data_IF_885762843703
#
_entry.id   IF_885762843703
#
_cell.length_a   1.000
_cell.length_b   1.000
_cell.length_c   1.000
_cell.angle_alpha   90.00
_cell.angle_beta   90.00
_cell.angle_gamma   90.00
#
_symmetry.space_group_name_H-M   'P 1'
#
loop_
_entity.id
_entity.type
_entity.pdbx_description
1 polymer ?
#
# COMPACT_ATOMS: atom_id res chain seq x y z
N UNK A 1 -6.68 -4.93 8.19
CA UNK A 1 -8.08 -4.69 7.25
C UNK A 1 -9.60 -5.58 7.82
N UNK A 2 -9.22 -6.23 8.60
CA UNK A 2 -10.77 -6.66 9.72
C UNK A 2 -11.38 -6.34 10.00
N UNK A 3 -11.71 -4.79 10.64
CA UNK A 3 -13.06 -4.06 10.45
C UNK A 3 -13.24 -3.47 9.18
N UNK A 4 -12.43 -3.44 8.14
CA UNK A 4 -13.70 -2.82 7.03
C UNK A 4 -13.80 -4.49 6.11
N UNK A 5 -13.43 -5.29 6.38
CA UNK A 5 -13.71 -6.85 6.11
C UNK A 5 -15.07 -6.82 6.70
N UNK A 6 -15.60 -6.78 7.96
CA UNK A 6 -16.13 -6.74 8.52
C UNK A 6 -17.46 -5.73 8.03
N UNK A 7 -17.48 -4.33 7.92
CA UNK A 7 -17.76 -3.76 7.64
C UNK A 7 -18.64 -3.82 6.14
N UNK A 8 -17.46 -4.12 5.18
CA UNK A 8 -17.83 -4.00 3.85
C UNK A 8 -18.14 -4.78 2.86
N UNK A 9 -17.01 -6.09 3.69
CA UNK A 9 -17.25 -7.52 2.85
C UNK A 9 -15.42 -7.39 2.38
N UNK A 10 -15.23 -8.98 2.19
CA UNK A 10 -13.99 -8.84 1.29
C UNK A 10 -13.35 -8.26 0.37
N UNK A 11 -14.33 -8.07 -0.22
CA UNK A 11 -14.03 -7.42 -1.95
C UNK A 11 -13.32 -6.34 -1.68
N UNK A 12 -14.39 -5.38 -1.00
CA UNK A 12 -13.61 -4.05 -0.80
C UNK A 12 -12.31 -3.85 -0.13
N UNK A 13 -11.58 -5.10 0.88
CA UNK A 13 -10.48 -5.51 1.07
C UNK A 13 -9.63 -5.76 0.26
N UNK A 14 -9.99 -6.23 -0.79
CA UNK A 14 -9.00 -6.99 -1.84
C UNK A 14 -8.83 -5.65 -2.69
N UNK A 15 -9.69 -4.62 -2.93
CA UNK A 15 -9.89 -3.58 -3.62
C UNK A 15 -8.88 -2.37 -3.13
N UNK A 16 -9.02 -2.64 -1.82
CA UNK A 16 -7.71 -1.78 -1.72
C UNK A 16 -5.99 -2.44 -1.24
N UNK A 17 -6.18 -3.66 -1.78
CA UNK A 17 -5.04 -4.08 -1.59
C UNK A 17 -4.56 -4.15 -2.60
N UNK A 18 -5.35 -4.05 -3.93
CA UNK A 18 -5.19 -4.08 -5.61
C UNK A 18 -4.46 -2.68 -5.39
N UNK A 19 -5.44 -1.69 -4.90
CA UNK A 19 -5.23 -0.31 -5.24
C UNK A 19 -3.72 0.24 -4.64
N UNK A 20 -3.04 -0.23 -3.33
CA UNK A 20 -2.33 -0.45 -2.76
C UNK A 20 -1.31 -0.87 -3.35
N UNK A 21 -1.04 -2.17 -3.83
CA UNK A 21 -0.20 -2.42 -4.88
C UNK A 21 0.09 -1.53 -6.05
N UNK A 22 -0.74 -1.07 -6.31
CA UNK A 22 -0.52 -0.01 -7.73
C UNK A 22 0.25 0.92 -6.81
N UNK A 23 -0.29 1.59 -6.18
CA UNK A 23 0.33 2.96 -5.59
C UNK A 23 1.83 2.87 -4.91
N UNK A 24 2.45 1.85 -4.71
CA UNK A 24 3.54 1.08 -4.29
C UNK A 24 4.16 1.36 -5.50
N UNK A 25 3.79 0.18 -6.30
CA UNK A 25 4.39 0.18 -7.75
C UNK A 25 4.48 1.45 -8.52
N UNK A 26 4.15 2.22 -8.34
CA UNK A 26 3.94 3.69 -8.82
C UNK A 26 4.89 4.91 -7.87
N UNK A 27 4.52 4.32 -6.43
CA UNK A 27 6.09 5.25 -5.70
C UNK A 27 7.66 4.42 -6.35
N UNK A 28 7.85 3.39 -7.00
CA UNK A 28 9.02 2.82 -6.81
C UNK A 28 9.82 2.68 -7.93
N UNK A 29 11.38 2.74 -8.72
CA UNK A 29 11.88 2.21 -9.91
C UNK A 29 11.39 1.14 -10.50
N UNK A 30 11.95 1.54 -11.90
CA UNK A 30 12.23 -0.17 -12.47
C UNK A 30 12.87 -1.14 -11.98
N UNK A 31 14.04 -0.84 -11.37
CA UNK A 31 14.99 -1.37 -10.45
C UNK A 31 14.12 -2.13 -9.54
N UNK A 32 13.01 -1.56 -8.27
CA UNK A 32 13.03 -1.80 -7.73
C UNK A 32 11.62 -2.59 -7.93
N UNK A 33 11.59 -3.63 -6.71
CA UNK A 33 10.47 -4.79 -6.43
C UNK A 33 9.59 -4.30 -5.67
N UNK A 34 8.20 -4.74 -5.45
CA UNK A 34 7.40 -5.16 -4.68
C UNK A 34 6.75 -6.55 -4.59
N UNK A 35 7.17 -6.84 -3.70
CA UNK A 35 6.44 -8.56 -3.19
C UNK A 35 4.85 -8.80 -1.68
N UNK A 36 4.02 -9.04 -2.30
CA UNK A 36 3.03 -9.11 -1.01
C UNK A 36 3.59 -10.23 -0.15
N UNK A 37 4.37 -10.35 1.06
CA UNK A 37 4.24 -11.31 1.87
C UNK A 37 3.44 -12.15 2.77
N UNK A 38 2.50 -11.24 2.75
CA UNK A 38 1.24 -11.81 3.39
C UNK A 38 -0.33 -11.46 3.10
N UNK A 39 -1.12 -11.67 4.02
CA UNK A 39 -2.77 -11.05 3.47
C UNK A 39 -2.57 -9.54 3.02
N UNK A 40 -2.08 -8.92 4.15
CA UNK A 40 -1.93 -7.69 3.90
C UNK A 40 -0.40 -7.25 4.03
N UNK A 41 0.56 -7.55 3.80
CA UNK A 41 1.63 -7.28 4.22
C UNK A 41 2.22 -7.02 3.12
N UNK A 42 3.30 -6.30 2.01
CA UNK A 42 4.30 -5.86 1.33
C UNK A 42 5.35 -5.68 1.62
N UNK A 43 6.30 -6.29 0.75
CA UNK A 43 7.72 -5.77 1.27
C UNK A 43 8.23 -5.17 -0.02
N UNK A 44 9.24 -4.40 -0.04
CA UNK A 44 9.73 -3.33 -0.98
C UNK A 44 10.88 -3.74 -1.00
N UNK A 45 11.55 -4.43 -2.47
CA UNK A 45 13.04 -4.65 -2.67
C UNK A 45 13.60 -3.56 -3.24
N UNK A 46 14.59 -2.87 -2.71
CA UNK A 46 14.89 -1.67 -2.94
C UNK A 46 17.01 -1.82 -3.27
N UNK A 47 17.16 -2.86 -4.55
CA UNK A 47 18.75 -2.76 -4.51
C UNK A 47 19.38 -1.50 -5.03
N UNK A 48 20.85 -1.33 -4.16
CA UNK A 48 21.76 -0.28 -4.43
C UNK A 48 20.83 1.12 -4.03
N UNK A 49 19.89 1.06 -2.88
CA UNK A 49 19.87 1.75 -1.80
C UNK A 49 20.05 2.35 -1.01
N UNK A 50 20.18 3.32 -0.49
CA UNK A 50 21.20 3.53 0.85
C UNK A 50 19.64 3.04 1.90
N UNK A 51 20.16 3.55 3.42
CA UNK A 51 19.19 3.53 4.10
C UNK A 51 18.53 4.47 4.29
N UNK A 52 18.89 5.94 3.94
CA UNK A 52 18.61 7.28 3.98
C UNK A 52 17.55 7.09 2.69
N UNK A 53 17.75 6.88 1.44
CA UNK A 53 16.89 6.97 0.42
C UNK A 53 15.55 5.56 0.68
N UNK A 54 15.80 4.86 1.17
CA UNK A 54 15.00 3.88 1.17
C UNK A 54 14.25 4.44 2.16
N UNK A 55 14.70 4.98 3.49
CA UNK A 55 13.52 5.82 4.34
C UNK A 55 12.42 6.49 3.53
N UNK A 56 13.35 7.61 2.85
CA UNK A 56 12.57 8.33 1.79
C UNK A 56 11.28 7.42 0.84
N UNK A 57 11.78 6.76 0.47
CA UNK A 57 11.08 5.94 -0.97
C UNK A 57 9.59 5.21 0.56
N UNK A 58 9.56 4.97 1.45
CA UNK A 58 8.98 4.16 2.45
C UNK A 58 8.22 5.31 2.85
N UNK A 59 8.73 6.54 3.02
CA UNK A 59 7.47 7.84 3.46
C UNK A 59 6.94 8.09 2.52
N UNK A 60 7.40 8.52 1.17
CA UNK A 60 6.50 8.74 -0.19
C UNK A 60 5.37 6.99 -0.29
N UNK A 61 5.64 5.79 -0.32
CA UNK A 61 4.73 4.88 -0.34
C UNK A 61 3.55 5.32 0.91
N UNK A 62 4.34 5.74 2.07
CA UNK A 62 3.45 5.89 3.03
C UNK A 62 2.29 7.30 2.74
N UNK A 63 2.89 8.38 2.20
CA UNK A 63 1.84 9.34 1.85
C UNK A 63 1.19 8.83 0.82
N UNK A 64 1.31 8.14 -0.38
CA UNK A 64 0.60 7.41 -1.40
C UNK A 64 -0.42 6.86 -1.19
N UNK A 65 0.05 5.97 -0.56
CA UNK A 65 -0.75 5.29 0.17
C UNK A 65 -2.49 5.81 1.04
N UNK A 66 -1.78 6.72 2.44
CA UNK A 66 -2.47 7.39 2.52
C UNK A 66 -3.27 8.26 2.27
N UNK A 67 -3.61 8.93 1.30
CA UNK A 67 -4.19 9.48 0.31
C UNK A 67 -5.10 8.76 -0.62
N UNK A 68 -4.97 7.69 -0.64
CA UNK A 68 -5.75 7.09 -1.65
C UNK A 68 -6.87 6.41 -0.98
N UNK A 69 -7.90 6.51 -1.99
CA UNK A 69 -9.34 6.44 -1.51
C UNK A 69 -9.91 5.51 -2.48
N UNK A 70 -10.67 4.12 -1.35
CA UNK A 70 -11.55 3.47 -2.33
C UNK A 70 -13.14 3.48 -2.46
N UNK A 71 -13.43 3.57 -3.12
CA UNK A 71 -14.86 3.47 -3.20
C UNK A 71 -15.64 2.28 -2.97
N UNK A 72 -16.73 1.88 -1.72
CA UNK A 72 -16.98 0.84 -0.99
C UNK A 72 -18.18 0.90 -1.07
N UNK A 73 -18.75 1.31 -2.07
CA UNK A 73 -20.36 1.73 -2.24
C UNK A 73 -20.77 3.02 -2.32
N UNK A 74 -21.44 3.18 -1.63
CA UNK A 74 -21.82 5.05 -1.10
C UNK A 74 -21.00 5.50 -0.04
N UNK A 75 -19.87 4.80 0.14
CA UNK A 75 -18.69 5.87 1.08
C UNK A 75 -17.15 5.36 0.47
N UNK A 76 -16.63 6.33 1.30
CA UNK A 76 -15.25 6.40 1.28
C UNK A 76 -14.49 5.97 2.08
N UNK A 77 -13.45 5.06 1.69
CA UNK A 77 -12.71 4.38 2.53
C UNK A 77 -11.15 4.99 2.36
N UNK A 78 -11.45 5.73 3.36
CA UNK A 78 -9.58 6.12 3.60
C UNK A 78 -8.64 4.94 4.49
N UNK A 79 -7.36 4.59 3.84
CA UNK A 79 -6.65 3.55 4.26
C UNK A 79 -4.87 4.30 4.39
N UNK A 80 -4.63 4.21 6.04
CA UNK A 80 -3.16 4.42 6.26
C UNK A 80 -2.46 3.29 6.48
N UNK A 81 -0.95 3.07 6.19
CA UNK A 81 -0.11 2.12 5.99
C UNK A 81 1.08 2.45 6.91
N UNK A 82 1.35 1.68 7.60
CA UNK A 82 2.68 1.97 8.44
C UNK A 82 3.98 0.93 7.37
N UNK A 83 5.03 1.78 7.20
CA UNK A 83 6.32 1.24 6.79
C UNK A 83 7.56 1.19 7.99
N UNK A 84 8.51 0.13 7.55
CA UNK A 84 9.52 0.04 8.53
C UNK A 84 10.25 -0.82 7.86
#
# INVERSE_FOLDING_TARGET
MRPINDNHGHVVGDHILARAAEQIERSLRTSDNVYRFGGEEFAVLLPHTGEQAARDVAERIRLAVGTMHVDAGDERVCVSTSCG
#
